data_IF_899817056088
#
_entry.id   IF_899817056088
#
_cell.length_a   1.000
_cell.length_b   1.000
_cell.length_c   1.000
_cell.angle_alpha   90.00
_cell.angle_beta   90.00
_cell.angle_gamma   90.00
#
_symmetry.space_group_name_H-M   'P 1'
#
loop_
_entity.id
_entity.type
_entity.pdbx_description
1 polymer ?
#
# COMPACT_ATOMS: atom_id res chain seq x y z
N UNK A 1 -22.58 58.44 -46.25
CA UNK A 1 -21.27 57.94 -45.17
C UNK A 1 -20.50 57.11 -46.34
N UNK A 2 -19.50 56.98 -46.06
CA UNK A 2 -18.32 56.66 -47.41
C UNK A 2 -17.87 55.08 -46.73
N UNK A 3 -17.43 54.23 -47.63
CA UNK A 3 -16.76 52.87 -47.54
C UNK A 3 -15.42 53.36 -47.66
N UNK A 4 -14.68 52.38 -48.29
CA UNK A 4 -14.10 51.03 -47.11
C UNK A 4 -12.21 51.51 -47.42
N UNK A 5 -11.66 50.42 -46.52
CA UNK A 5 -10.28 50.36 -46.83
C UNK A 5 -9.53 49.20 -46.49
N UNK A 6 -8.88 48.82 -47.05
CA UNK A 6 -7.98 47.33 -47.06
C UNK A 6 -6.31 48.15 -46.90
N UNK A 7 -5.63 47.72 -46.28
CA UNK A 7 -3.99 47.22 -46.65
C UNK A 7 -3.04 46.82 -46.25
N UNK A 8 -2.44 45.53 -46.76
CA UNK A 8 -1.36 44.84 -46.32
C UNK A 8 -0.39 45.87 -46.85
N UNK A 9 1.07 45.52 -45.73
CA UNK A 9 2.51 45.23 -46.26
C UNK A 9 3.11 45.02 -45.27
N UNK A 10 4.11 44.16 -45.28
CA UNK A 10 5.44 43.43 -45.62
C UNK A 10 7.00 44.64 -45.35
N UNK A 11 7.17 43.23 -44.56
CA UNK A 11 9.41 43.31 -45.21
C UNK A 11 9.90 44.27 -44.44
N UNK A 12 11.23 44.03 -44.57
CA UNK A 12 12.85 44.34 -44.62
C UNK A 12 13.40 45.29 -43.89
N UNK A 13 14.74 45.32 -43.24
CA UNK A 13 15.92 45.24 -43.21
C UNK A 13 16.62 45.88 -42.89
N UNK A 14 18.52 45.42 -42.39
CA UNK A 14 19.39 46.07 -41.54
C UNK A 14 19.37 46.96 -41.43
N UNK A 15 20.60 47.65 -40.68
CA UNK A 15 22.20 47.53 -40.35
C UNK A 15 22.61 48.03 -39.67
N UNK A 16 24.14 48.03 -38.74
CA UNK A 16 25.06 47.99 -39.03
C UNK A 16 25.33 49.76 -37.51
N UNK A 17 26.13 49.32 -36.73
CA UNK A 17 27.65 50.01 -36.68
C UNK A 17 27.86 50.50 -35.25
N UNK A 18 28.51 49.99 -34.83
CA UNK A 18 30.06 50.06 -34.99
C UNK A 18 30.50 51.17 -33.77
N UNK A 19 30.88 51.11 -32.90
CA UNK A 19 32.19 52.34 -32.28
C UNK A 19 32.68 51.77 -31.15
N UNK A 20 34.45 51.33 -31.24
CA UNK A 20 35.48 50.84 -30.34
C UNK A 20 35.46 52.67 -29.51
N UNK A 21 36.10 52.22 -28.20
CA UNK A 21 36.79 53.08 -27.86
C UNK A 21 37.81 52.50 -26.77
N UNK A 22 38.89 52.59 -26.84
CA UNK A 22 40.12 51.82 -25.51
C UNK A 22 40.32 53.35 -24.42
N UNK A 23 40.27 52.92 -23.31
CA UNK A 23 41.74 53.28 -22.25
C UNK A 23 41.01 52.55 -20.69
N UNK A 24 41.84 51.79 -20.82
CA UNK A 24 42.90 52.09 -19.67
C UNK A 24 42.86 52.26 -18.24
N UNK A 25 43.58 51.40 -17.36
CA UNK A 25 43.89 51.33 -16.24
C UNK A 25 43.30 52.24 -15.06
N UNK A 26 42.95 51.76 -13.77
CA UNK A 26 43.82 51.06 -12.81
C UNK A 26 43.61 50.10 -11.21
N UNK A 27 43.52 49.12 -11.29
CA UNK A 27 43.63 48.41 -9.76
C UNK A 27 42.58 49.06 -8.71
N UNK A 28 42.34 47.95 -8.35
CA UNK A 28 42.28 46.94 -7.25
C UNK A 28 41.05 45.90 -6.81
N UNK A 29 41.25 45.10 -5.95
CA UNK A 29 40.70 44.30 -5.46
C UNK A 29 39.85 42.85 -6.17
N UNK A 30 40.27 42.29 -6.50
CA UNK A 30 39.99 40.60 -6.48
C UNK A 30 38.74 40.39 -5.56
N UNK A 31 37.82 40.18 -5.62
CA UNK A 31 36.75 39.10 -5.07
C UNK A 31 36.55 37.94 -5.78
N UNK A 32 37.10 36.98 -5.54
CA UNK A 32 36.91 35.21 -6.23
C UNK A 32 35.46 34.95 -6.77
N UNK A 33 34.89 34.90 -7.77
CA UNK A 33 33.62 34.19 -8.56
C UNK A 33 34.08 32.53 -8.01
N UNK A 34 33.96 32.10 -6.68
CA UNK A 34 33.35 30.66 -6.45
C UNK A 34 32.33 30.10 -6.87
N UNK A 35 32.40 29.11 -7.77
CA UNK A 35 31.36 28.64 -8.62
C UNK A 35 30.67 27.85 -7.08
N UNK A 36 29.90 28.08 -6.57
CA UNK A 36 29.15 26.31 -5.71
C UNK A 36 28.40 25.63 -6.02
N UNK A 37 29.14 25.08 -6.25
CA UNK A 37 29.16 23.52 -6.45
C UNK A 37 27.76 22.92 -5.64
N UNK A 38 26.78 22.82 -6.59
CA UNK A 38 25.30 22.38 -5.42
C UNK A 38 26.12 20.94 -5.20
N UNK A 39 26.60 20.73 -4.29
CA UNK A 39 26.67 19.37 -3.43
C UNK A 39 25.45 18.39 -3.49
N UNK A 40 25.42 17.57 -3.92
CA UNK A 40 24.52 16.13 -4.10
C UNK A 40 24.73 15.66 -3.02
N UNK A 41 23.70 15.86 -1.82
CA UNK A 41 23.91 15.38 -0.82
C UNK A 41 23.12 13.99 -1.03
N UNK A 42 23.09 13.38 -1.20
CA UNK A 42 22.71 11.89 -1.27
C UNK A 42 23.47 10.96 -0.36
N UNK A 43 22.86 11.47 1.08
CA UNK A 43 23.25 10.38 1.89
C UNK A 43 22.28 9.18 1.93
N UNK A 44 22.51 8.25 0.54
CA UNK A 44 22.62 6.84 0.72
C UNK A 44 22.65 6.21 1.94
N UNK A 45 21.94 6.11 2.98
CA UNK A 45 22.08 5.69 4.25
C UNK A 45 22.58 3.90 3.67
N UNK A 46 23.34 3.92 4.10
CA UNK A 46 24.34 2.13 4.13
C UNK A 46 22.86 1.41 4.64
N UNK A 47 22.57 0.15 3.78
CA UNK A 47 21.90 -0.59 4.28
C UNK A 47 22.31 -1.14 4.90
N UNK A 48 21.64 -1.63 6.57
CA UNK A 48 21.52 -1.83 7.49
C UNK A 48 22.02 -3.33 7.05
N UNK A 49 22.75 -4.10 7.65
CA UNK A 49 23.27 -5.55 6.55
C UNK A 49 22.91 -6.58 7.69
N UNK A 50 22.34 -5.96 9.04
CA UNK A 50 21.80 -7.43 9.96
C UNK A 50 20.50 -6.31 10.46
N UNK A 51 19.46 -7.03 10.34
CA UNK A 51 18.28 -6.87 11.73
C UNK A 51 18.30 -6.54 13.21
N UNK A 52 18.52 -6.30 14.28
CA UNK A 52 18.64 -5.84 15.90
C UNK A 52 17.82 -7.07 16.29
N UNK A 53 18.02 -7.62 16.21
CA UNK A 53 17.02 -8.76 16.88
C UNK A 53 16.36 -9.00 18.62
N UNK A 54 17.17 -8.02 18.98
CA UNK A 54 16.88 -7.34 20.48
C UNK A 54 15.94 -6.62 20.80
N UNK A 55 15.57 -5.37 19.57
CA UNK A 55 14.85 -4.66 19.07
C UNK A 55 13.60 -5.04 18.87
N UNK A 56 13.86 -6.00 17.53
CA UNK A 56 12.75 -6.67 17.12
C UNK A 56 11.68 -7.59 18.02
N UNK A 57 12.64 -8.85 18.61
CA UNK A 57 12.18 -9.59 19.54
C UNK A 57 11.36 -8.32 20.67
N UNK A 58 11.29 -7.35 21.42
CA UNK A 58 11.43 -6.25 22.26
C UNK A 58 9.73 -6.16 21.19
N UNK A 59 9.75 -5.42 20.43
CA UNK A 59 8.34 -5.04 19.37
C UNK A 59 7.73 -6.03 19.29
N UNK A 60 8.32 -7.03 18.70
CA UNK A 60 7.20 -8.19 18.58
C UNK A 60 6.32 -8.31 20.31
N UNK A 61 6.95 -8.85 21.48
CA UNK A 61 6.49 -8.48 22.57
C UNK A 61 5.49 -6.77 22.58
N UNK A 62 5.91 -6.27 22.31
CA UNK A 62 5.22 -4.71 22.69
C UNK A 62 3.79 -4.99 21.89
N UNK A 63 3.83 -5.49 20.61
CA UNK A 63 2.36 -5.69 19.81
C UNK A 63 1.78 -6.57 19.69
N UNK A 64 2.25 -7.88 20.93
CA UNK A 64 1.42 -8.60 20.91
C UNK A 64 0.74 -8.47 22.43
N UNK A 65 0.15 -7.61 22.80
CA UNK A 65 -0.29 -6.69 23.92
C UNK A 65 -0.38 -7.72 25.07
N UNK A 66 0.18 -7.79 25.93
CA UNK A 66 0.59 -9.24 26.56
C UNK A 66 -0.22 -9.90 26.96
N UNK A 67 -0.77 -10.89 25.32
CA UNK A 67 -0.84 -11.99 25.01
C UNK A 67 -0.33 -13.03 26.30
N UNK A 68 -1.50 -13.80 26.83
CA UNK A 68 -0.86 -15.05 27.92
C UNK A 68 -1.02 -16.27 27.41
N UNK A 69 -1.98 -16.59 26.50
CA UNK A 69 -1.60 -17.70 26.00
C UNK A 69 -0.63 -18.23 25.15
N UNK A 70 0.12 -17.89 24.62
CA UNK A 70 1.65 -17.91 23.62
C UNK A 70 0.87 -18.43 22.58
N UNK A 71 0.20 -17.90 22.31
CA UNK A 71 -0.29 -17.50 20.63
C UNK A 71 -0.02 -16.42 19.80
N UNK A 72 0.26 -15.45 21.04
CA UNK A 72 0.96 -14.02 20.45
C UNK A 72 2.10 -13.68 21.16
N UNK A 73 2.84 -13.09 20.59
CA UNK A 73 3.63 -12.97 18.60
C UNK A 73 3.88 -14.67 18.02
N UNK A 74 3.53 -14.69 17.31
CA UNK A 74 3.93 -15.80 16.39
C UNK A 74 5.80 -16.07 16.28
N UNK A 75 5.99 -17.59 16.30
CA UNK A 75 7.48 -17.35 16.49
C UNK A 75 7.80 -17.79 15.14
N UNK A 76 8.27 -17.02 14.58
CA UNK A 76 8.42 -16.83 12.89
C UNK A 76 10.36 -16.49 12.72
N UNK A 77 10.70 -16.45 11.98
CA UNK A 77 12.06 -16.08 11.47
C UNK A 77 12.30 -14.70 11.40
N UNK A 78 13.74 -14.30 11.64
CA UNK A 78 13.73 -13.16 11.79
C UNK A 78 13.63 -12.27 10.12
N UNK A 79 12.98 -11.29 10.08
CA UNK A 79 12.79 -10.69 8.53
C UNK A 79 14.63 -10.26 7.84
N UNK A 80 14.64 -10.18 6.49
CA UNK A 80 15.76 -9.56 5.99
C UNK A 80 15.24 -7.97 6.42
N UNK A 81 16.95 -7.15 6.51
CA UNK A 81 16.68 -5.56 6.89
C UNK A 81 16.03 -5.11 5.77
N UNK A 82 15.31 -3.85 6.73
CA UNK A 82 14.69 -3.14 5.79
C UNK A 82 13.53 -3.56 5.83
N UNK A 83 12.81 -4.69 7.20
CA UNK A 83 11.51 -5.10 7.15
C UNK A 83 10.34 -3.79 7.95
N UNK A 84 9.43 -3.61 7.34
CA UNK A 84 8.32 -2.53 8.16
C UNK A 84 7.66 -2.76 9.44
N UNK A 85 7.38 -4.27 9.37
CA UNK A 85 6.84 -4.82 10.63
C UNK A 85 7.23 -5.04 11.42
N UNK A 86 7.33 -5.21 13.02
CA UNK A 86 6.82 -4.16 13.29
C UNK A 86 7.32 -2.63 13.62
N UNK A 87 7.97 -2.13 13.37
CA UNK A 87 8.62 -0.80 13.26
C UNK A 87 7.46 0.35 12.82
N UNK A 88 6.68 -0.34 12.23
CA UNK A 88 5.30 0.61 11.69
C UNK A 88 4.38 0.35 11.85
N UNK A 89 3.50 1.33 11.97
CA UNK A 89 2.06 0.91 11.18
C UNK A 89 1.57 1.45 9.95
N UNK A 90 0.98 0.50 9.00
CA UNK A 90 0.42 1.22 7.72
C UNK A 90 -0.71 1.67 8.06
N UNK A 91 -0.93 2.48 7.29
CA UNK A 91 -2.29 3.40 7.46
C UNK A 91 -2.67 3.18 5.76
N UNK A 92 -3.55 1.90 5.31
CA UNK A 92 -3.75 2.19 4.01
C UNK A 92 -5.54 2.66 3.30
N UNK A 93 -5.38 3.65 2.54
CA UNK A 93 -6.90 3.41 1.88
C UNK A 93 -7.05 2.91 0.55
N UNK A 94 -7.83 2.19 0.66
CA UNK A 94 -8.35 1.09 0.02
C UNK A 94 -9.41 1.45 -1.26
N UNK A 95 -8.80 1.03 -2.51
CA UNK A 95 -10.08 1.05 -3.60
C UNK A 95 -9.47 0.87 -4.77
N UNK A 96 -10.44 1.47 -5.16
CA UNK A 96 -10.58 1.37 -7.22
C UNK A 96 -10.88 2.74 -7.76
N UNK A 97 -10.45 3.43 -8.85
CA UNK A 97 -10.24 4.39 -9.14
C UNK A 97 -11.46 4.88 -10.21
N UNK A 98 -11.59 3.59 -10.92
CA UNK A 98 -13.28 3.59 -11.52
C UNK A 98 -14.23 3.28 -10.72
N UNK A 99 -14.20 3.28 -9.56
CA UNK A 99 -15.45 2.70 -9.06
C UNK A 99 -15.74 3.56 -7.35
N UNK A 100 -16.71 4.71 -7.25
CA UNK A 100 -16.55 5.08 -6.18
C UNK A 100 -17.62 4.97 -5.41
N UNK A 101 -17.53 3.23 -5.67
CA UNK A 101 -18.41 2.32 -4.07
C UNK A 101 -17.28 1.31 -3.85
N UNK A 102 -16.24 1.32 -4.05
CA UNK A 102 -15.16 0.10 -4.02
C UNK A 102 -14.36 0.99 -3.31
N UNK A 103 -14.14 2.09 -2.31
CA UNK A 103 -13.37 2.29 -1.33
C UNK A 103 -13.09 3.57 -1.82
N UNK A 104 -12.70 4.53 -0.37
CA UNK A 104 -12.17 5.64 -0.32
C UNK A 104 -10.94 6.02 -1.16
N UNK A 105 -10.34 5.21 -1.25
CA UNK A 105 -9.00 5.69 -2.40
C UNK A 105 -9.59 6.35 -3.86
N UNK A 106 -11.07 5.87 -4.52
CA UNK A 106 -11.43 5.93 -5.74
C UNK A 106 -13.16 6.92 -5.70
N UNK A 107 -13.25 7.34 -4.30
CA UNK A 107 -14.47 7.37 -4.10
C UNK A 107 -14.54 9.35 -4.35
N UNK A 108 -13.09 9.68 -3.81
CA UNK A 108 -13.09 11.27 -3.98
C UNK A 108 -11.99 11.82 -4.39
N UNK A 109 -11.96 13.04 -4.64
CA UNK A 109 -10.60 13.65 -5.84
C UNK A 109 -8.99 13.53 -4.32
N UNK A 110 -8.07 13.12 -5.79
CA UNK A 110 -7.18 13.37 -5.44
C UNK A 110 -6.37 13.88 -4.02
N UNK A 111 -6.38 15.06 -4.29
CA UNK A 111 -5.90 15.92 -3.21
C UNK A 111 -6.82 15.79 -1.89
N UNK A 112 -7.97 15.46 -1.73
CA UNK A 112 -8.69 15.33 -0.33
C UNK A 112 -8.92 13.93 -0.16
N UNK A 113 -8.43 12.82 -0.93
CA UNK A 113 -8.46 11.65 -0.53
C UNK A 113 -6.73 11.68 -0.15
N UNK A 114 -5.60 12.77 0.02
CA UNK A 114 -4.40 12.61 0.22
C UNK A 114 -4.33 13.07 1.47
N UNK A 115 -4.98 14.58 1.83
CA UNK A 115 -5.46 15.24 2.64
C UNK A 115 -6.15 14.27 4.31
N UNK A 116 -7.02 13.68 3.64
CA UNK A 116 -7.83 12.66 4.53
C UNK A 116 -6.72 11.59 5.24
N UNK A 117 -5.90 11.08 4.14
CA UNK A 117 -4.95 9.74 4.86
C UNK A 117 -4.18 10.45 5.15
N UNK A 118 -3.36 11.66 5.31
CA UNK A 118 -2.59 12.23 5.97
C UNK A 118 -3.17 12.54 7.48
N UNK A 119 -4.31 12.79 7.63
CA UNK A 119 -5.18 13.25 8.62
C UNK A 119 -5.76 11.92 9.44
N UNK A 120 -5.49 10.80 9.00
CA UNK A 120 -5.90 9.22 9.73
C UNK A 120 -4.68 8.88 10.38
N UNK A 121 -3.63 8.83 9.02
CA UNK A 121 -2.15 8.98 9.79
C UNK A 121 -1.81 9.85 11.28
N UNK A 122 -2.51 11.30 11.27
CA UNK A 122 -1.66 11.34 11.98
C UNK A 122 -2.47 11.37 13.66
N UNK A 123 -3.84 11.05 13.24
CA UNK A 123 -4.44 10.52 14.41
C UNK A 123 -3.84 9.10 14.71
N UNK A 124 -3.74 8.20 14.34
CA UNK A 124 -3.01 6.85 14.11
C UNK A 124 -1.56 6.88 15.56
N UNK A 125 -0.89 8.10 14.64
CA UNK A 125 0.63 8.37 15.29
C UNK A 125 0.52 9.19 16.76
N UNK A 126 -0.85 9.38 17.11
CA UNK A 126 -1.09 10.42 18.37
C UNK A 126 -1.57 9.37 19.43
N UNK A 127 -1.89 8.28 18.58
CA UNK A 127 -2.67 7.19 19.54
C UNK A 127 -1.49 6.32 20.41
N UNK A 128 -0.34 6.20 19.56
CA UNK A 128 0.51 5.25 19.78
C UNK A 128 2.06 5.66 19.13
N UNK A 129 2.61 6.95 20.07
CA UNK A 129 3.40 7.18 19.46
C UNK A 129 4.98 6.36 19.41
N UNK A 130 4.80 5.35 20.04
CA UNK A 130 5.98 4.26 20.01
C UNK A 130 6.06 3.75 18.75
N UNK A 131 5.33 3.67 18.06
CA UNK A 131 4.92 3.04 16.18
C UNK A 131 4.90 4.28 15.58
N UNK A 132 6.35 3.86 14.31
CA UNK A 132 5.89 4.79 13.35
C UNK A 132 4.50 4.84 12.68
N UNK A 133 3.75 5.71 12.09
CA UNK A 133 2.74 5.48 11.05
C UNK A 133 3.57 6.12 9.83
N UNK A 134 3.24 5.03 8.71
CA UNK A 134 2.78 5.72 7.74
C UNK A 134 2.11 5.44 6.84
N UNK A 135 2.06 6.06 5.61
CA UNK A 135 1.13 6.17 4.48
C UNK A 135 0.96 4.68 3.53
N UNK A 136 -0.14 4.13 3.22
CA UNK A 136 -0.29 3.38 1.86
C UNK A 136 -1.59 3.84 1.32
N UNK A 137 -1.28 3.40 -0.56
CA UNK A 137 -2.36 3.28 -1.49
C UNK A 137 -2.62 2.16 -1.87
N UNK A 138 -3.65 1.33 -1.13
CA UNK A 138 -4.15 -0.23 -1.21
C UNK A 138 -4.95 -0.15 -2.56
N UNK A 139 -4.29 -0.29 -3.77
CA UNK A 139 -5.60 0.00 -5.17
C UNK A 139 -6.18 -1.68 -5.77
N UNK A 140 -7.36 -1.82 -5.74
CA UNK A 140 -7.92 -2.83 -6.41
C UNK A 140 -7.36 -3.30 -8.07
N UNK A 141 -6.25 -3.85 -7.99
CA UNK A 141 -5.32 -4.33 -9.25
C UNK A 141 -6.35 -5.04 -10.46
N UNK A 142 -6.98 -5.95 -9.45
CA UNK A 142 -7.96 -7.39 -10.27
C UNK A 142 -9.24 -7.18 -9.59
N UNK A 143 -10.55 -7.21 -10.18
CA UNK A 143 -11.95 -7.36 -9.68
C UNK A 143 -12.65 -8.44 -10.04
N UNK A 144 -13.20 -9.27 -8.96
CA UNK A 144 -13.98 -10.14 -9.83
C UNK A 144 -15.35 -9.57 -9.85
N UNK A 145 -15.91 -10.00 -11.03
CA UNK A 145 -17.22 -9.86 -11.59
C UNK A 145 -18.03 -10.54 -12.23
N UNK A 146 -19.33 -10.32 -11.73
CA UNK A 146 -20.71 -11.14 -11.90
C UNK A 146 -20.90 -11.95 -13.18
N UNK A 147 -20.30 -11.35 -14.26
CA UNK A 147 -20.19 -11.39 -15.80
C UNK A 147 -19.17 -12.36 -16.00
N UNK A 148 -19.28 -13.07 -16.66
CA UNK A 148 -18.03 -13.69 -17.11
C UNK A 148 -16.78 -12.58 -18.00
N UNK A 149 -15.62 -12.69 -18.43
CA UNK A 149 -14.96 -12.05 -19.20
C UNK A 149 -14.56 -12.91 -20.32
N UNK A 150 -13.90 -12.54 -21.54
CA UNK A 150 -13.64 -12.95 -22.70
C UNK A 150 -13.12 -14.72 -22.31
N UNK A 151 -12.23 -14.75 -21.25
CA UNK A 151 -11.97 -16.17 -21.01
C UNK A 151 -12.59 -16.67 -19.81
N UNK A 152 -14.03 -16.22 -19.68
CA UNK A 152 -14.69 -17.00 -19.10
C UNK A 152 -14.34 -16.79 -17.36
N UNK A 153 -13.55 -16.25 -16.99
CA UNK A 153 -12.57 -15.91 -15.90
C UNK A 153 -13.24 -15.68 -14.44
N UNK A 154 -14.63 -14.61 -14.90
CA UNK A 154 -15.30 -13.99 -13.90
C UNK A 154 -14.42 -12.41 -13.15
N UNK A 155 -13.16 -11.77 -14.40
CA UNK A 155 -12.87 -11.12 -13.29
C UNK A 155 -12.68 -10.05 -14.14
N UNK A 156 -11.88 -8.66 -14.06
CA UNK A 156 -11.40 -7.61 -14.14
C UNK A 156 -10.20 -7.78 -14.07
N UNK A 157 -9.12 -7.35 -14.97
CA UNK A 157 -7.74 -6.82 -15.04
C UNK A 157 -7.91 -5.46 -14.94
N UNK A 158 -7.69 -4.28 -14.15
CA UNK A 158 -7.39 -2.51 -14.64
C UNK A 158 -6.23 -2.44 -15.18
N UNK A 159 -6.51 -1.65 -16.18
CA UNK A 159 -5.49 -1.35 -16.61
C UNK A 159 -4.44 -0.69 -16.53
N UNK A 160 -2.97 -1.28 -16.62
CA UNK A 160 -1.58 -0.73 -16.23
C UNK A 160 -1.23 0.68 -15.73
N UNK A 161 -1.98 1.35 -16.63
CA UNK A 161 -1.69 3.04 -16.41
C UNK A 161 -2.76 3.06 -14.94
N UNK A 162 -3.75 2.62 -14.40
CA UNK A 162 -3.89 2.70 -13.16
C UNK A 162 -3.06 2.63 -12.63
N UNK A 163 -2.70 1.28 -12.09
CA UNK A 163 -1.44 1.35 -11.20
C UNK A 163 -0.25 2.18 -11.52
N UNK A 164 0.01 2.66 -12.50
CA UNK A 164 1.43 3.39 -12.75
C UNK A 164 0.75 5.02 -12.06
N UNK A 165 -0.43 4.97 -12.38
CA UNK A 165 -1.00 6.57 -11.78
C UNK A 165 -1.18 6.21 -10.24
N UNK A 166 -1.71 5.34 -9.59
CA UNK A 166 -1.68 4.81 -7.91
C UNK A 166 -0.26 5.22 -7.44
N UNK A 167 0.95 4.23 -8.22
CA UNK A 167 2.54 4.84 -7.55
C UNK A 167 2.70 6.63 -8.18
N UNK A 168 2.27 7.22 -8.76
CA UNK A 168 2.50 8.44 -9.27
C UNK A 168 2.00 8.80 -7.71
N UNK A 169 0.78 8.83 -7.38
CA UNK A 169 0.52 9.54 -6.37
C UNK A 169 1.35 9.30 -5.25
N UNK A 170 1.42 8.59 -4.97
CA UNK A 170 2.30 7.31 -3.93
C UNK A 170 3.50 8.51 -3.24
N UNK A 171 4.38 8.27 -4.58
CA UNK A 171 5.78 9.04 -4.55
C UNK A 171 5.66 10.41 -3.84
N UNK A 172 5.08 11.38 -4.47
CA UNK A 172 5.41 12.47 -3.77
C UNK A 172 4.90 12.69 -2.09
N UNK A 173 4.61 11.60 -1.37
CA UNK A 173 3.89 11.57 0.04
C UNK A 173 4.92 10.63 0.68
N UNK A 174 6.01 9.91 -0.03
CA UNK A 174 6.54 8.63 0.53
C UNK A 174 5.68 7.09 1.22
N UNK A 175 4.05 6.94 -0.01
CA UNK A 175 3.52 5.94 0.60
C UNK A 175 3.57 4.78 -0.06
N UNK A 176 3.54 3.46 0.98
CA UNK A 176 3.48 2.43 -0.06
C UNK A 176 2.39 2.29 -0.93
N UNK A 177 2.39 1.55 -1.63
CA UNK A 177 1.67 0.80 -2.73
C UNK A 177 1.02 -0.27 -2.79
N UNK A 178 -0.28 -1.24 -2.40
CA UNK A 178 -0.83 -2.27 -2.60
C UNK A 178 -1.48 -2.84 -3.60
N UNK A 179 -1.45 -3.47 -4.48
CA UNK A 179 -1.65 -4.35 -5.67
C UNK A 179 -2.92 -5.39 -4.67
N UNK A 180 -4.39 -5.10 -5.19
CA UNK A 180 -5.09 -6.12 -4.38
C UNK A 180 -5.47 -7.02 -5.43
N UNK A 181 -5.75 -8.07 -5.21
CA UNK A 181 -6.24 -9.04 -6.30
C UNK A 181 -7.92 -9.87 -5.81
N UNK A 182 -8.36 -9.70 -6.86
CA UNK A 182 -9.97 -10.86 -6.55
C UNK A 182 -9.62 -12.02 -7.78
N UNK A 183 -9.48 -13.27 -7.66
CA UNK A 183 -9.22 -14.04 -8.57
C UNK A 183 -10.29 -14.19 -9.20
N UNK A 184 -11.79 -14.63 -8.44
CA UNK A 184 -12.37 -15.16 -9.08
C UNK A 184 -12.83 -16.82 -9.71
N UNK A 185 -12.43 -17.14 -11.02
CA UNK A 185 -12.15 -18.48 -11.16
C UNK A 185 -10.71 -18.52 -11.82
N UNK A 186 -9.90 -17.82 -11.34
CA UNK A 186 -8.37 -18.04 -12.37
C UNK A 186 -7.67 -18.59 -10.28
N UNK A 187 -6.29 -18.76 -10.45
CA UNK A 187 -5.13 -18.37 -9.17
C UNK A 187 -5.18 -17.70 -9.06
N UNK A 188 -4.27 -17.76 -7.74
CA UNK A 188 -3.39 -16.46 -6.91
C UNK A 188 -2.26 -16.07 -7.92
N UNK A 189 -1.78 -17.45 -8.11
CA UNK A 189 -0.58 -17.89 -9.43
C UNK A 189 -0.30 -16.89 -10.19
N UNK A 190 -1.30 -17.23 -11.23
CA UNK A 190 -1.18 -16.41 -12.21
C UNK A 190 -1.87 -15.31 -12.15
N UNK A 191 -2.63 -14.63 -11.43
CA UNK A 191 -2.90 -12.73 -10.76
C UNK A 191 -1.51 -12.25 -10.62
N UNK A 192 -0.66 -13.09 -9.48
CA UNK A 192 0.79 -12.52 -9.07
C UNK A 192 1.76 -12.75 -9.86
N UNK A 193 1.72 -13.83 -11.03
CA UNK A 193 3.19 -13.58 -12.17
C UNK A 193 2.49 -12.52 -12.81
N UNK A 194 1.68 -11.74 -13.11
CA UNK A 194 1.23 -10.87 -14.22
C UNK A 194 1.86 -9.14 -13.03
N UNK A 195 1.88 -9.41 -11.81
CA UNK A 195 2.33 -8.02 -11.68
C UNK A 195 3.50 -7.81 -11.45
N UNK A 196 4.46 -9.13 -11.55
CA UNK A 196 6.14 -9.05 -10.68
C UNK A 196 6.74 -7.76 -11.49
N UNK A 197 6.48 -6.86 -12.21
CA UNK A 197 6.95 -5.77 -12.76
C UNK A 197 7.30 -4.92 -11.88
N UNK A 198 5.37 -4.64 -11.23
CA UNK A 198 5.63 -4.18 -9.78
C UNK A 198 6.02 -4.06 -8.77
N UNK A 199 5.52 -5.39 -8.37
CA UNK A 199 6.09 -6.03 -7.20
C UNK A 199 7.49 -6.53 -7.27
N UNK A 200 8.20 -6.06 -7.74
CA UNK A 200 9.97 -5.73 -8.43
C UNK A 200 10.24 -3.72 -7.78
N UNK A 201 9.27 -3.14 -7.96
CA UNK A 201 9.26 -2.11 -7.26
C UNK A 201 9.45 -1.85 -5.56
N UNK A 202 10.27 -1.14 -4.87
CA UNK A 202 10.83 -1.44 -3.51
C UNK A 202 9.30 -1.37 -2.76
N UNK A 203 8.66 0.02 -2.90
CA UNK A 203 7.33 0.37 -2.08
C UNK A 203 6.10 -0.08 -2.94
N UNK A 204 6.47 -1.68 -3.50
CA UNK A 204 5.06 -2.14 -4.01
C UNK A 204 4.78 -3.31 -3.13
N UNK A 205 3.60 -3.57 -2.77
CA UNK A 205 3.59 -4.87 -2.04
C UNK A 205 1.86 -5.37 -2.66
N UNK A 206 1.49 -6.67 -1.96
CA UNK A 206 0.46 -7.27 -2.15
C UNK A 206 -0.83 -7.48 -1.50
N UNK A 207 -1.94 -7.55 -1.91
CA UNK A 207 -3.27 -7.41 -1.18
C UNK A 207 -4.00 -8.83 -1.85
N UNK A 208 -4.30 -9.71 -1.05
CA UNK A 208 -5.57 -11.12 -2.05
C UNK A 208 -6.58 -11.32 -1.05
N UNK A 209 -7.90 -11.03 -1.96
CA UNK A 209 -8.83 -11.43 -1.42
C UNK A 209 -9.60 -12.90 -1.57
N UNK A 210 -9.51 -13.65 -0.32
CA UNK A 210 -9.81 -15.14 -0.29
C UNK A 210 -11.79 -15.30 -0.81
N UNK A 211 -12.19 -14.35 -0.20
CA UNK A 211 -13.69 -14.65 -0.94
C UNK A 211 -14.16 -14.50 -2.03
N UNK A 212 -13.26 -13.97 -3.16
CA UNK A 212 -13.23 -14.21 -4.06
C UNK A 212 -12.47 -15.11 -4.74
N UNK A 213 -12.19 -16.01 -4.39
CA UNK A 213 -11.45 -17.52 -4.87
C UNK A 213 -12.51 -18.72 -5.16
N UNK A 214 -13.70 -18.14 -6.32
CA UNK A 214 -14.51 -19.44 -6.60
C UNK A 214 -13.74 -19.98 -7.72
N UNK A 215 -12.82 -20.34 -7.37
CA UNK A 215 -12.14 -21.45 -8.62
C UNK A 215 -13.33 -22.92 -9.00
N UNK A 216 -14.23 -23.08 -8.15
CA UNK A 216 -15.19 -24.45 -8.40
C UNK A 216 -16.34 -23.48 -9.53
N UNK A 217 -16.27 -22.97 -9.90
CA UNK A 217 -17.35 -22.39 -10.87
C UNK A 217 -18.50 -21.14 -10.47
N UNK A 218 -18.47 -21.58 -8.99
CA UNK A 218 -19.46 -20.44 -8.30
C UNK A 218 -19.49 -19.01 -8.70
N UNK A 219 -20.44 -18.23 -9.26
CA UNK A 219 -20.34 -16.59 -10.04
C UNK A 219 -19.85 -16.03 -8.33
N UNK A 220 -19.16 -14.73 -9.21
CA UNK A 220 -19.02 -13.98 -7.89
C UNK A 220 -20.09 -13.05 -7.28
N UNK A 221 -20.32 -12.92 -5.73
CA UNK A 221 -21.29 -12.45 -5.00
C UNK A 221 -22.03 -13.20 -4.64
N UNK A 222 -21.82 -14.82 -4.96
CA UNK A 222 -22.86 -16.08 -5.09
C UNK A 222 -22.78 -16.46 -3.44
N UNK A 223 -21.60 -16.38 -3.39
CA UNK A 223 -21.10 -17.52 -2.28
C UNK A 223 -19.56 -16.90 -1.75
N UNK A 224 -19.10 -16.76 -0.46
CA UNK A 224 -17.95 -16.60 0.15
C UNK A 224 -17.05 -17.42 -0.65
N UNK A 225 -15.43 -16.99 -0.81
CA UNK A 225 -14.77 -17.78 -1.71
C UNK A 225 -14.03 -18.46 -0.87
N UNK A 226 -12.90 -19.19 -1.09
CA UNK A 226 -11.85 -19.66 -0.22
C UNK A 226 -10.26 -19.74 -0.75
N UNK A 227 -9.85 -19.24 0.10
CA UNK A 227 -8.11 -19.86 -0.13
C UNK A 227 -7.47 -21.14 0.82
N UNK A 228 -6.79 -21.91 0.27
CA UNK A 228 -5.55 -22.60 0.89
C UNK A 228 -4.79 -22.30 1.27
N UNK A 229 -3.85 -22.84 2.39
CA UNK A 229 -2.15 -21.99 2.68
C UNK A 229 -1.72 -22.11 1.39
N UNK A 230 -2.04 -23.35 0.32
CA UNK A 230 -1.38 -23.42 -0.89
C UNK A 230 -1.43 -22.35 -1.38
N UNK A 231 -2.63 -21.62 -1.97
CA UNK A 231 -3.01 -20.57 -2.65
C UNK A 231 -2.34 -19.35 -2.22
N UNK A 232 -2.10 -19.12 -0.80
CA UNK A 232 -1.32 -18.06 -0.06
C UNK A 232 0.16 -18.34 -0.60
N UNK A 233 0.62 -19.55 -0.34
CA UNK A 233 2.00 -19.80 -0.10
C UNK A 233 2.16 -19.60 -1.81
N UNK A 234 1.77 -20.08 -2.82
CA UNK A 234 2.06 -19.48 -3.91
C UNK A 234 2.39 -18.09 -4.37
N UNK A 235 1.53 -17.54 -3.60
CA UNK A 235 1.50 -14.96 -3.35
C UNK A 235 3.20 -15.57 -2.94
N UNK A 236 3.62 -15.92 -1.77
CA UNK A 236 4.84 -15.95 -0.66
C UNK A 236 6.51 -16.51 -1.84
N UNK A 237 5.93 -17.70 -2.95
CA UNK A 237 6.82 -18.21 -3.36
C UNK A 237 7.42 -17.36 -4.67
N UNK A 238 6.18 -16.50 -4.97
CA UNK A 238 6.51 -15.54 -6.20
C UNK A 238 7.48 -14.28 -5.29
N UNK A 239 6.73 -13.82 -4.43
CA UNK A 239 6.85 -12.33 -3.72
C UNK A 239 8.67 -12.84 -3.30
N UNK A 240 9.00 -14.31 -2.55
CA UNK A 240 9.97 -14.46 -2.32
C UNK A 240 11.29 -14.87 -3.63
N UNK A 241 10.96 -14.67 -4.82
CA UNK A 241 11.62 -14.52 -6.05
C UNK A 241 11.76 -13.57 -6.27
N UNK A 242 11.04 -12.74 -6.49
CA UNK A 242 10.83 -11.10 -6.51
C UNK A 242 11.91 -9.93 -5.68
N UNK A 243 12.00 -10.33 -4.19
CA UNK A 243 12.81 -9.89 -2.96
C UNK A 243 14.12 -10.31 -3.32
N UNK A 244 14.39 -11.76 -3.58
CA UNK A 244 15.92 -12.32 -3.84
C UNK A 244 16.52 -11.62 -5.36
N UNK A 245 15.79 -11.86 -6.17
CA UNK A 245 16.01 -11.32 -7.30
C UNK A 245 16.48 -9.84 -7.66
N UNK A 246 15.75 -9.28 -7.03
CA UNK A 246 15.77 -7.95 -6.81
C UNK A 246 16.36 -6.67 -5.51
N UNK A 247 17.21 -8.11 -4.78
CA UNK A 247 17.62 -7.71 -3.17
C UNK A 247 16.96 -6.45 -3.16
N UNK A 248 15.31 -6.71 -2.96
CA UNK A 248 14.91 -5.69 -2.24
C UNK A 248 14.79 -6.29 -0.81
N UNK A 249 13.50 -5.26 0.69
CA UNK A 249 13.24 -5.32 1.21
C UNK A 249 12.44 -6.42 1.38
N UNK A 250 11.78 -6.71 2.61
CA UNK A 250 10.86 -7.77 2.47
C UNK A 250 9.11 -6.95 2.12
N UNK A 251 8.49 -7.76 1.63
CA UNK A 251 7.06 -7.36 1.33
C UNK A 251 6.41 -7.66 1.54
N UNK A 252 4.73 -6.61 2.48
CA UNK A 252 4.25 -7.27 3.09
C UNK A 252 3.00 -7.99 2.41
N UNK A 253 2.54 -8.96 2.65
CA UNK A 253 1.45 -9.41 1.80
C UNK A 253 0.27 -9.52 3.19
N UNK A 254 -0.57 -9.09 2.11
CA UNK A 254 -2.47 -8.41 3.05
C UNK A 254 -3.03 -9.85 2.40
N UNK A 255 -3.63 -10.55 4.03
CA UNK A 255 -4.58 -11.80 3.28
C UNK A 255 -6.13 -11.45 4.08
N UNK A 256 -7.10 -10.94 3.13
CA UNK A 256 -7.94 -10.23 3.91
C UNK A 256 -8.92 -11.70 4.23
N UNK A 257 -9.90 -11.31 5.61
CA UNK A 257 -10.32 -12.56 6.40
C UNK A 257 -11.75 -11.98 7.76
N UNK A 258 -12.65 -12.30 7.18
CA UNK A 258 -14.25 -12.14 8.09
C UNK A 258 -14.93 -13.51 8.36
N UNK A 259 -14.67 -14.52 7.51
CA UNK A 259 -14.99 -15.75 8.14
C UNK A 259 -13.89 -16.80 8.47
N UNK A 260 -14.19 -17.75 9.04
CA UNK A 260 -13.42 -19.20 9.47
C UNK A 260 -13.28 -19.64 7.86
N UNK A 261 -13.99 -19.86 7.16
CA UNK A 261 -13.77 -20.46 5.68
C UNK A 261 -13.21 -19.67 4.52
N UNK A 262 -12.70 -18.70 4.78
CA UNK A 262 -12.07 -17.80 3.47
C UNK A 262 -10.56 -18.44 3.42
N UNK A 263 -10.19 -18.92 4.92
CA UNK A 263 -8.47 -19.59 4.67
C UNK A 263 -8.80 -20.54 5.39
N UNK A 264 -8.45 -21.80 4.55
CA UNK A 264 -8.09 -23.27 5.36
C UNK A 264 -6.53 -23.52 5.38
N UNK A 265 -6.61 -24.55 6.20
CA UNK A 265 -4.89 -24.77 6.67
C UNK A 265 -4.04 -23.70 6.87
N UNK A 266 -4.50 -22.81 7.62
CA UNK A 266 -3.68 -21.04 7.71
C UNK A 266 -2.15 -21.98 8.60
N UNK A 267 -2.20 -22.74 9.03
CA UNK A 267 -0.80 -23.18 9.67
C UNK A 267 0.27 -23.76 9.69
N UNK A 268 -0.08 -23.72 8.02
CA UNK A 268 1.01 -24.38 6.68
C UNK A 268 0.78 -23.14 5.60
N UNK A 269 0.51 -22.18 6.11
CA UNK A 269 0.88 -20.92 5.59
C UNK A 269 2.71 -20.74 6.25
N UNK A 270 3.08 -19.94 4.92
CA UNK A 270 4.72 -20.07 5.47
C UNK A 270 5.18 -18.84 5.86
N UNK A 271 6.24 -18.75 6.32
CA UNK A 271 6.89 -17.76 7.11
C UNK A 271 8.38 -17.76 6.82
N UNK A 272 8.47 -16.72 5.98
CA UNK A 272 10.09 -16.54 5.45
C UNK A 272 10.58 -15.20 5.51
N UNK A 273 11.81 -15.43 5.52
CA UNK A 273 12.57 -13.35 6.04
C UNK A 273 11.95 -12.61 4.92
N UNK A 274 11.53 -13.47 3.79
CA UNK A 274 11.27 -12.41 2.89
C UNK A 274 10.46 -11.72 2.50
N UNK A 275 9.35 -12.54 3.81
CA UNK A 275 7.40 -11.85 3.19
C UNK A 275 6.86 -11.77 5.01
N UNK A 276 6.51 -10.25 4.84
CA UNK A 276 5.38 -10.35 6.06
C UNK A 276 3.91 -10.74 5.82
N UNK A 277 3.73 -11.46 6.27
CA UNK A 277 2.17 -11.61 6.09
C UNK A 277 0.99 -10.78 7.24
N UNK A 278 0.13 -10.49 6.83
CA UNK A 278 -0.89 -9.57 7.87
C UNK A 278 -2.16 -10.09 7.45
N UNK A 279 -2.59 -11.03 8.76
CA UNK A 279 -4.23 -11.73 8.25
C UNK A 279 -5.08 -10.14 8.56
N UNK A 280 -5.86 -9.68 7.42
CA UNK A 280 -6.87 -8.15 7.82
C UNK A 280 -8.10 -9.04 7.99
N UNK A 281 -8.45 -7.91 9.07
CA UNK A 281 -9.56 -8.34 9.85
C UNK A 281 -10.80 -7.61 8.84
N UNK A 282 -11.12 -8.02 7.55
CA UNK A 282 -11.94 -7.46 6.89
C UNK A 282 -13.48 -6.99 6.31
N UNK A 283 -14.59 -7.41 8.22
CA UNK A 283 -15.52 -7.67 8.16
C UNK A 283 -16.27 -6.00 8.43
N UNK A 284 -17.25 -5.52 8.41
CA UNK A 284 -17.77 -4.39 8.38
C UNK A 284 -19.29 -5.06 9.54
N UNK A 285 -19.73 -3.56 10.44
CA UNK A 285 -20.54 -3.55 10.59
C UNK A 285 -19.87 -3.08 12.47
N UNK A 286 -21.06 -3.35 13.27
CA UNK A 286 -20.82 -2.90 14.75
C UNK A 286 -19.57 -3.52 15.60
N UNK A 287 -19.27 -2.64 16.61
CA UNK A 287 -18.17 -3.01 16.93
C UNK A 287 -18.24 -4.41 17.67
N UNK A 288 -19.32 -4.88 18.11
CA UNK A 288 -19.61 -6.19 18.85
C UNK A 288 -19.09 -6.80 17.84
N UNK A 289 -19.86 -6.69 16.70
CA UNK A 289 -19.46 -7.99 15.63
C UNK A 289 -18.05 -8.09 14.97
N UNK A 290 -17.59 -6.87 14.76
CA UNK A 290 -16.12 -7.05 14.29
C UNK A 290 -15.40 -7.40 15.52
N UNK A 291 -15.23 -7.10 17.28
CA UNK A 291 -14.49 -8.08 17.54
C UNK A 291 -14.64 -8.96 17.62
N UNK A 292 -15.73 -9.65 17.81
CA UNK A 292 -16.34 -11.44 17.40
C UNK A 292 -15.52 -11.55 16.25
N UNK A 293 -15.72 -11.26 15.26
CA UNK A 293 -14.33 -11.53 13.99
C UNK A 293 -13.15 -11.76 14.48
N UNK A 294 -12.54 -10.54 14.94
CA UNK A 294 -11.36 -10.85 15.25
C UNK A 294 -11.16 -12.12 16.04
N UNK A 295 -11.47 -11.82 17.20
CA UNK A 295 -11.56 -12.96 18.00
C UNK A 295 -11.47 -14.20 17.57
N UNK A 296 -12.83 -14.25 17.08
CA UNK A 296 -12.25 -16.09 16.42
C UNK A 296 -11.84 -16.41 14.91
N UNK A 297 -11.25 -15.22 14.10
CA UNK A 297 -10.89 -15.75 12.84
C UNK A 297 -9.50 -15.12 12.60
N UNK A 298 -9.00 -14.14 13.23
CA UNK A 298 -7.69 -13.47 13.43
C UNK A 298 -6.86 -13.61 14.51
N UNK A 299 -7.55 -13.59 15.50
CA UNK A 299 -6.55 -14.25 17.16
C UNK A 299 -6.51 -15.58 17.35
N UNK A 300 -7.48 -16.24 16.76
CA UNK A 300 -7.17 -17.55 17.33
C UNK A 300 -6.41 -18.59 16.17
N UNK A 301 -6.13 -17.98 15.14
CA UNK A 301 -5.32 -18.76 14.18
C UNK A 301 -4.19 -17.50 13.51
N UNK A 302 -3.29 -17.51 14.41
CA UNK A 302 -2.39 -16.47 14.22
C UNK A 302 -1.81 -17.03 13.27
N UNK A 303 -0.77 -16.11 12.44
CA UNK A 303 0.11 -16.17 11.02
C UNK A 303 1.30 -15.61 11.26
N UNK A 304 0.87 -14.49 11.16
CA UNK A 304 2.36 -13.60 11.36
C UNK A 304 2.21 -12.01 12.39
N UNK A 305 1.02 -11.69 11.18
CA UNK A 305 1.07 -10.06 11.85
C UNK A 305 -0.57 -9.98 11.67
N UNK A 306 -1.41 -8.61 12.18
CA UNK A 306 -3.10 -8.69 12.23
C UNK A 306 -2.73 -7.53 11.80
N UNK A 307 -4.09 -7.45 10.89
CA UNK A 307 -4.26 -5.72 10.44
C UNK A 307 -5.95 -5.70 10.44
N UNK A 308 -6.37 -4.14 10.72
CA UNK A 308 -8.28 -4.09 10.70
C UNK A 308 -8.47 -3.37 10.10
N UNK A 309 -9.75 -3.68 9.09
CA UNK A 309 -10.23 -2.65 8.37
C UNK A 309 -11.56 -1.87 9.08
N UNK A 310 -11.65 -1.09 8.49
CA UNK A 310 -12.43 -0.19 8.88
C UNK A 310 -13.39 0.71 7.71
N UNK A 311 -14.80 1.20 7.40
CA UNK A 311 -15.52 1.30 6.89
C UNK A 311 -16.19 2.80 7.09
N UNK A 312 -16.37 3.85 6.80
CA UNK A 312 -16.33 5.21 6.69
C UNK A 312 -17.95 4.92 6.96
N UNK A 313 -18.38 4.19 6.37
CA UNK A 313 -20.23 4.50 6.34
C UNK A 313 -20.72 2.87 6.94
N UNK A 314 -20.33 2.22 6.67
CA UNK A 314 -20.66 0.32 7.11
C UNK A 314 -20.52 0.16 7.96
N UNK A 315 -19.76 0.71 9.05
CA UNK A 315 -19.58 0.62 10.20
C UNK A 315 -20.47 1.56 10.85
N UNK A 316 -21.13 2.94 10.59
CA UNK A 316 -21.57 3.89 11.04
C UNK A 316 -22.77 3.62 10.68
N UNK A 317 -23.52 1.97 9.57
CA UNK A 317 -24.65 1.86 10.03
C UNK A 317 -25.83 2.00 10.88
N UNK A 318 -26.90 2.37 10.90
CA UNK A 318 -28.04 2.67 11.87
C UNK A 318 -27.19 3.27 12.81
N UNK A 319 -27.81 3.09 14.54
CA UNK A 319 -26.84 3.22 15.80
C UNK A 319 -25.31 2.92 15.50
N UNK A 320 -24.73 2.48 15.05
CA UNK A 320 -23.21 1.67 15.07
C UNK A 320 -22.28 3.33 15.11
N UNK A 321 -21.02 2.95 15.82
CA UNK A 321 -20.10 3.67 15.63
C UNK A 321 -18.68 2.52 14.90
N UNK A 322 -18.13 3.31 13.97
CA UNK A 322 -16.38 3.12 13.99
C UNK A 322 -15.63 2.72 15.06
N UNK A 323 -14.75 1.46 14.84
CA UNK A 323 -13.39 1.43 15.99
C UNK A 323 -12.38 3.19 15.75
N UNK A 324 -12.27 3.57 17.03
CA UNK A 324 -11.05 5.15 17.35
C UNK A 324 -10.23 3.96 16.93
N UNK A 325 -8.49 4.86 17.05
CA UNK A 325 -7.30 4.51 17.09
C UNK A 325 -7.26 3.64 18.49
N UNK A 326 -7.74 4.34 19.61
CA UNK A 326 -7.46 3.94 20.57
C UNK A 326 -8.00 2.87 21.46
N UNK A 327 -9.13 2.53 20.67
CA UNK A 327 -9.69 1.28 21.30
C UNK A 327 -9.35 -0.07 20.25
N UNK A 328 -9.21 0.48 19.16
CA UNK A 328 -8.16 -0.93 18.33
C UNK A 328 -6.80 -0.89 18.83
N UNK A 329 -6.04 -0.23 19.81
CA UNK A 329 -5.10 -0.47 20.58
C UNK A 329 -5.04 -1.09 21.74
N UNK A 330 -6.17 -1.38 22.20
CA UNK A 330 -6.44 -2.54 23.20
C UNK A 330 -6.50 -4.35 22.70
N UNK A 331 -6.92 -4.25 21.50
CA UNK A 331 -6.61 -5.81 20.79
C UNK A 331 -5.17 -6.48 21.02
N UNK A 332 -5.56 -7.84 21.22
CA UNK A 332 -4.53 -8.70 21.36
C UNK A 332 -4.27 -9.47 19.64
N UNK A 333 -3.54 -9.48 19.62
CA UNK A 333 -2.33 -8.73 19.41
C UNK A 333 -3.31 -7.16 18.74
N UNK A 334 -2.12 -6.09 18.82
CA UNK A 334 -2.08 -5.02 18.57
C UNK A 334 -2.64 -4.94 16.69
N UNK A 335 -2.93 -4.66 16.24
CA UNK A 335 -3.23 -4.42 15.10
C UNK A 335 -1.95 -3.20 14.10
N UNK A 336 -1.34 -3.96 13.04
CA UNK A 336 -0.55 -2.68 12.46
C UNK A 336 -0.13 -2.59 11.21
N UNK A 337 -1.55 -2.98 10.73
CA UNK A 337 -2.12 -3.21 9.10
C UNK A 337 -3.46 -2.10 9.28
N UNK A 338 -4.01 -0.82 8.89
CA UNK A 338 -5.56 0.12 9.45
C UNK A 338 -5.41 -0.15 7.80
N UNK A 339 -6.93 -0.44 7.50
CA UNK A 339 -7.40 -0.17 6.13
C UNK A 339 -8.70 0.42 6.22
N UNK A 340 -8.73 2.29 5.75
CA UNK A 340 -9.82 2.79 5.16
C UNK A 340 -10.44 2.31 4.02
N UNK A 341 -12.09 1.86 4.11
CA UNK A 341 -12.64 1.81 2.83
C UNK A 341 -14.00 2.31 2.89
#
# INVERSE_FOLDING_TARGET
MKNPIIALYSLSVLTLLSSCNQNKNSDDKTIEKQATERAADSIIKKAVATIDTLDYTKRMLAISNNDTTGKWPVKTPYPLPGALLPYNRIIAFYGNLYSKRMGILGQIPREQMITQLQAEVAKWAAADPSVKTILALHYIAVTAQGAPGKDNMHRMRMPFKQIDTVISWAKPIDALVFLDIQVAHSTVKTEVELLEQYLAMPNVHLGIDPEFSLKNGEIPGSKIGTFTADDINDAIDILVKVVQKNKLTPKVLVVHRFTQGMVTNYKNIKKVPEVQVVMDMDGFGSKVLKKSTYLRYIYREPVQFTGFKLFYKNDNWNNWTMYTPEELLQFTPKPLYIQYQ
#
